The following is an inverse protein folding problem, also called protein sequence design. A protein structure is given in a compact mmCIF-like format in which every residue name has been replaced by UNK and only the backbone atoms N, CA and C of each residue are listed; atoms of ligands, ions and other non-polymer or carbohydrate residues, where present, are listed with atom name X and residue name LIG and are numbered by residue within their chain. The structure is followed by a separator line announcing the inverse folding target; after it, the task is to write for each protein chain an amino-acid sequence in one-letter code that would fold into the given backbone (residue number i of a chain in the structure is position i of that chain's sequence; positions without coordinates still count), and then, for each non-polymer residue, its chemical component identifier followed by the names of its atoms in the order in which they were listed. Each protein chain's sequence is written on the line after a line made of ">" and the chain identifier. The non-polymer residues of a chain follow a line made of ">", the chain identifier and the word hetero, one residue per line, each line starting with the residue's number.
data_IF_535538944634
#
_entry.id   IF_535538944634
#
_cell.length_a   1.000
_cell.length_b   1.000
_cell.length_c   1.000
_cell.angle_alpha   90.00
_cell.angle_beta   90.00
_cell.angle_gamma   90.00
#
_symmetry.space_group_name_H-M   'P 1'
#
loop_
_entity.id
_entity.type
_entity.pdbx_description
1 polymer ?
#
# COMPACT_ATOMS: atom_id res chain seq x y z
N UNK A 1 10.98 20.78 -3.25
CA UNK A 1 12.21 19.89 -4.22
C UNK A 1 11.40 18.49 -4.46
N UNK A 2 10.85 18.30 -5.57
CA UNK A 2 10.41 17.40 -5.71
C UNK A 2 11.46 16.03 -5.49
N UNK A 3 11.52 15.45 -4.78
CA UNK A 3 12.80 14.48 -4.89
C UNK A 3 12.07 12.95 -5.31
N UNK A 4 12.92 12.55 -6.46
CA UNK A 4 12.42 11.16 -6.78
C UNK A 4 11.97 10.17 -6.19
N UNK A 5 11.56 10.33 -4.93
CA UNK A 5 11.05 8.90 -3.47
C UNK A 5 9.95 9.40 -3.59
N UNK A 6 8.60 10.23 -3.53
CA UNK A 6 7.26 10.42 -3.38
C UNK A 6 6.49 9.99 -4.43
N UNK A 7 7.08 9.39 -5.66
CA UNK A 7 6.24 9.12 -6.83
C UNK A 7 6.51 7.71 -6.48
N UNK A 8 7.31 7.32 -6.49
CA UNK A 8 7.85 5.15 -6.82
C UNK A 8 7.27 4.82 -5.29
N UNK A 9 6.82 5.20 -4.29
CA UNK A 9 6.48 4.61 -3.01
C UNK A 9 4.99 3.40 -2.67
N UNK A 10 4.31 3.88 -4.03
CA UNK A 10 2.83 3.04 -4.25
C UNK A 10 3.09 1.88 -4.78
N UNK A 11 4.28 2.44 -6.39
CA UNK A 11 4.40 0.51 -7.20
C UNK A 11 4.97 -0.29 -6.54
N UNK A 12 6.09 0.63 -5.80
CA UNK A 12 7.15 -0.25 -4.49
C UNK A 12 6.40 -1.45 -3.51
N UNK A 13 5.37 -0.28 -2.90
CA UNK A 13 4.41 -1.40 -2.08
C UNK A 13 3.82 -2.10 -2.67
N UNK A 14 3.48 -1.92 -3.98
CA UNK A 14 1.92 -3.14 -4.65
C UNK A 14 3.45 -4.14 -5.37
N UNK A 15 4.47 -3.76 -5.29
CA UNK A 15 5.49 -4.94 -5.96
C UNK A 15 5.82 -6.16 -4.59
N UNK A 16 5.71 -5.28 -3.33
CA UNK A 16 6.28 -6.05 -2.23
C UNK A 16 4.86 -6.82 -1.75
N UNK A 17 3.59 -6.12 -2.07
CA UNK A 17 2.24 -6.88 -1.96
C UNK A 17 2.21 -8.42 -2.35
N UNK A 18 2.56 -8.00 -4.42
CA UNK A 18 2.71 -9.10 -4.87
C UNK A 18 3.96 -10.01 -4.56
N UNK A 19 5.10 -10.04 -3.84
CA UNK A 19 6.03 -10.81 -3.87
C UNK A 19 5.55 -11.72 -2.68
N UNK A 20 4.54 -11.14 -1.43
CA UNK A 20 4.12 -11.79 -0.48
C UNK A 20 3.13 -13.05 -1.23
N UNK A 21 2.40 -12.25 -2.11
CA UNK A 21 1.31 -13.35 -2.57
C UNK A 21 1.90 -14.22 -3.81
N UNK A 22 2.59 -14.24 -4.06
CA UNK A 22 3.69 -15.35 -4.95
C UNK A 22 4.53 -16.07 -3.73
N UNK A 23 4.65 -15.31 -2.46
CA UNK A 23 5.15 -16.41 -1.69
C UNK A 23 4.27 -17.26 -0.73
N UNK A 24 2.75 -17.31 -1.32
CA UNK A 24 1.90 -18.01 -0.70
C UNK A 24 1.04 -17.17 0.00
N UNK A 25 0.99 -16.31 0.82
CA UNK A 25 0.05 -15.50 1.00
C UNK A 25 -1.02 -15.02 0.29
N UNK A 26 -2.52 -16.07 0.92
CA UNK A 26 -3.47 -15.51 0.71
C UNK A 26 -4.33 -13.89 0.32
N UNK A 27 -4.77 -13.86 -0.86
CA UNK A 27 -4.51 -12.20 -1.72
C UNK A 27 -5.80 -11.23 -0.86
N UNK A 28 -6.61 -12.06 0.17
CA UNK A 28 -7.28 -11.59 0.99
C UNK A 28 -6.59 -11.00 1.94
N UNK A 29 -5.41 -10.81 2.45
CA UNK A 29 -4.38 -10.69 3.03
C UNK A 29 -3.55 -9.46 2.80
N UNK A 30 -3.55 -8.87 0.90
CA UNK A 30 -2.87 -8.16 0.70
C UNK A 30 -3.21 -6.68 1.55
N UNK A 31 -4.15 -6.25 1.14
CA UNK A 31 -4.43 -4.78 1.97
C UNK A 31 -3.61 -4.52 3.36
N UNK A 32 -3.68 -5.93 4.38
CA UNK A 32 -2.69 -5.96 5.57
C UNK A 32 -0.91 -4.91 5.28
N UNK A 33 -0.68 -6.19 4.25
CA UNK A 33 0.99 -6.13 3.90
C UNK A 33 1.41 -4.75 3.51
N UNK A 34 -0.51 -4.16 2.71
CA UNK A 34 -0.12 -2.94 1.92
C UNK A 34 -0.03 -1.63 3.05
N UNK A 35 -0.29 -1.53 3.71
CA UNK A 35 -0.73 -0.62 4.91
C UNK A 35 0.32 -0.72 5.93
N UNK A 36 0.67 -2.18 6.41
CA UNK A 36 2.05 -2.42 7.16
C UNK A 36 3.22 -1.52 6.56
N UNK A 37 3.47 -1.90 5.50
CA UNK A 37 3.97 -1.29 4.55
C UNK A 37 4.17 0.49 4.57
N UNK A 38 3.26 0.70 3.96
CA UNK A 38 2.67 2.16 3.88
C UNK A 38 3.19 2.85 5.34
N UNK A 39 2.70 2.04 6.21
CA UNK A 39 2.89 2.90 7.40
C UNK A 39 4.41 2.90 7.95
N UNK A 40 5.17 1.84 7.66
CA UNK A 40 6.70 1.91 7.99
C UNK A 40 7.22 3.03 7.00
N UNK A 41 6.97 2.68 5.46
CA UNK A 41 7.51 4.29 4.88
C UNK A 41 7.27 5.29 5.38
N UNK A 42 6.06 5.75 5.52
CA UNK A 42 5.34 7.29 5.88
C UNK A 42 5.62 7.60 7.18
N UNK A 43 5.96 6.83 8.42
CA UNK A 43 6.73 6.71 9.60
C UNK A 43 8.23 7.13 9.64
N UNK A 44 8.88 6.29 9.27
CA UNK A 44 10.19 6.07 9.48
C UNK A 44 11.08 6.30 8.22
N UNK A 45 10.64 6.48 7.00
CA UNK A 45 11.11 6.61 6.06
C UNK A 45 10.98 8.56 5.43
N UNK A 46 10.16 9.39 5.22
CA UNK A 46 9.70 10.17 4.67
C UNK A 46 10.16 11.39 5.66
N UNK A 47 10.77 11.45 6.35
CA UNK A 47 10.95 12.54 7.62
C UNK A 47 10.52 13.27 7.87
N UNK A 48 9.33 13.03 7.88
CA UNK A 48 7.89 14.03 8.40
C UNK A 48 7.48 13.87 10.03
N UNK A 49 6.79 14.49 10.24
CA UNK A 49 6.35 14.30 11.96
C UNK A 49 5.73 13.37 11.77
N UNK A 50 6.00 12.78 13.34
CA UNK A 50 5.05 11.32 13.29
C UNK A 50 3.65 11.15 13.37
N UNK A 51 2.71 12.09 12.96
CA UNK A 51 1.52 12.24 12.78
C UNK A 51 1.06 12.36 11.31
N UNK A 52 1.92 13.41 10.83
CA UNK A 52 2.00 12.98 9.05
C UNK A 52 2.33 12.29 8.36
N UNK A 53 3.52 11.52 8.82
CA UNK A 53 3.97 10.14 8.24
C UNK A 53 2.87 9.32 8.71
N UNK A 54 2.01 8.98 9.72
CA UNK A 54 1.19 8.24 10.07
C UNK A 54 -0.22 8.13 8.89
N UNK A 55 -0.58 9.83 8.74
CA UNK A 55 -1.47 9.58 7.81
C UNK A 55 -1.23 9.66 6.18
N UNK A 56 -0.26 10.12 6.07
CA UNK A 56 0.49 9.71 4.74
C UNK A 56 0.96 8.11 4.17
N UNK A 57 1.50 7.32 5.37
CA UNK A 57 1.85 6.28 5.74
C UNK A 57 0.39 5.36 4.96
N UNK A 58 -0.74 5.42 5.39
CA UNK A 58 -2.09 4.95 5.39
C UNK A 58 -2.26 5.13 3.92
N UNK A 59 -2.32 6.71 3.62
CA UNK A 59 -2.59 6.86 2.16
C UNK A 59 -1.56 6.06 1.08
N UNK A 60 -0.62 6.06 1.34
CA UNK A 60 0.75 5.19 0.42
C UNK A 60 -0.20 3.63 0.76
N UNK A 61 -0.13 3.27 1.68
CA UNK A 61 -0.80 1.89 1.77
C UNK A 61 -2.11 1.31 1.28
N UNK A 62 -2.99 1.92 1.37
CA UNK A 62 -4.67 1.72 0.91
C UNK A 62 -4.26 2.28 -0.32
N UNK A 63 -3.83 3.23 -1.04
CA UNK A 63 -3.74 3.38 -2.75
C UNK A 63 -2.49 2.13 -3.14
N UNK A 64 -1.97 1.76 -2.57
CA UNK A 64 -1.29 1.02 -3.15
C UNK A 64 -2.25 -0.54 -3.28
N UNK A 65 -3.10 -1.21 -1.82
CA UNK A 65 -4.01 -2.18 -1.70
C UNK A 65 -4.82 -2.14 -2.86
N UNK A 66 -5.05 -1.29 -3.43
CA UNK A 66 -6.43 -1.74 -4.61
C UNK A 66 -7.68 -1.73 -4.32
N UNK A 67 -7.79 -1.43 -2.47
CA UNK A 67 -8.94 -1.67 -1.78
C UNK A 67 -10.22 -0.98 -2.22
N UNK A 68 -10.01 0.10 -2.88
CA UNK A 68 -10.88 1.44 -3.39
C UNK A 68 -11.60 0.82 -4.53
N UNK A 69 -10.67 0.19 -5.62
CA UNK A 69 -10.99 -0.62 -6.95
C UNK A 69 -11.08 -1.92 -6.73
N UNK A 70 -10.79 -2.70 -5.97
CA UNK A 70 -10.86 -4.24 -6.02
C UNK A 70 -12.60 -4.91 -5.45
N UNK A 71 -13.13 -3.83 -4.98
CA UNK A 71 -14.91 -3.99 -4.67
C UNK A 71 -15.85 -3.74 -6.39
N UNK A 72 -15.21 -3.12 -6.98
CA UNK A 72 -15.82 -3.45 -8.28
C UNK A 72 -15.65 -4.68 -9.09
N UNK A 73 -14.87 -5.33 -8.90
CA UNK A 73 -14.54 -6.49 -9.59
C UNK A 73 -15.17 -7.85 -8.85
N UNK A 74 -15.15 -7.65 -7.06
CA UNK A 74 -15.54 -8.96 -6.76
C UNK A 74 -16.75 -8.64 -6.79
N UNK A 75 -17.80 -7.96 -7.14
CA UNK A 75 -19.13 -7.73 -7.21
C UNK A 75 -19.93 -8.22 -8.55
N UNK A 76 -18.73 -7.86 -9.57
CA UNK A 76 -19.03 -8.56 -11.00
C UNK A 76 -18.87 -10.32 -11.54
N UNK A 77 -18.21 -10.66 -10.46
CA UNK A 77 -18.02 -12.28 -10.85
C UNK A 77 -19.02 -13.01 -9.74
N UNK A 78 -19.91 -12.49 -9.18
CA UNK A 78 -20.71 -13.23 -8.31
C UNK A 78 -22.08 -13.54 -9.11
N UNK A 79 -21.88 -13.75 -10.23
CA UNK A 79 -23.40 -14.16 -11.69
C UNK A 79 -23.15 -15.87 -11.70
#
# INVERSE_FOLDING_TARGET
>A
MFQLYDVALIPLIMGIVELFKRGGLPGKYSPFVAVIFGLLFGMFYLGVSLKEGFVVGLMLGLSASGLYSGTREVVKNGK
#
